data_IF_098104071638
#
_entry.id   IF_098104071638
#
_cell.length_a   1.000
_cell.length_b   1.000
_cell.length_c   1.000
_cell.angle_alpha   90.00
_cell.angle_beta   90.00
_cell.angle_gamma   90.00
#
_symmetry.space_group_name_H-M   'P 1'
#
loop_
_entity.id
_entity.type
_entity.pdbx_description
1 polymer ?
#
# COMPACT_ATOMS: atom_id res chain seq x y z
N UNK A 1 -27.88 -3.76 12.70
CA UNK A 1 -28.92 -4.61 12.41
C UNK A 1 -29.55 -5.75 13.59
N UNK A 2 -28.91 -7.01 14.02
CA UNK A 2 -28.89 -8.09 15.24
C UNK A 2 -29.05 -7.17 16.29
N UNK A 3 -28.62 -6.50 16.74
CA UNK A 3 -28.43 -6.01 18.03
C UNK A 3 -29.86 -5.13 18.18
N UNK A 4 -29.77 -4.08 17.52
CA UNK A 4 -30.60 -3.25 17.13
C UNK A 4 -32.30 -4.06 17.30
N UNK A 5 -32.40 -5.20 16.53
CA UNK A 5 -33.59 -5.94 16.35
C UNK A 5 -34.00 -7.11 17.73
N UNK A 6 -33.02 -7.78 18.04
CA UNK A 6 -33.26 -8.58 18.73
C UNK A 6 -32.54 -8.72 20.41
N UNK A 7 -32.03 -7.17 20.65
CA UNK A 7 -31.67 -6.91 21.78
C UNK A 7 -32.41 -6.10 22.42
N UNK A 8 -32.72 -5.04 21.51
CA UNK A 8 -33.00 -3.39 21.87
C UNK A 8 -34.66 -3.29 21.03
N UNK A 9 -35.29 -4.66 20.39
CA UNK A 9 -36.62 -4.71 20.15
C UNK A 9 -37.44 -3.79 19.02
N UNK A 10 -36.15 -2.52 18.12
CA UNK A 10 -36.47 -2.28 17.06
C UNK A 10 -37.29 -3.14 16.24
N UNK A 11 -37.92 -2.50 15.38
CA UNK A 11 -38.23 -3.09 13.53
C UNK A 11 -37.03 -3.21 12.85
N UNK A 12 -37.17 -3.75 11.62
CA UNK A 12 -36.30 -4.10 10.60
C UNK A 12 -36.21 -2.36 10.23
N UNK A 13 -37.11 -1.57 9.50
CA UNK A 13 -36.99 -0.35 8.42
C UNK A 13 -36.33 0.07 9.47
N UNK A 14 -36.76 0.64 11.18
CA UNK A 14 -36.26 1.37 12.13
C UNK A 14 -34.55 1.26 12.00
N UNK A 15 -34.24 -0.11 12.63
CA UNK A 15 -33.12 -0.36 12.49
C UNK A 15 -32.15 -0.78 11.39
N UNK A 16 -32.77 -0.85 9.89
CA UNK A 16 -31.84 -0.41 8.75
C UNK A 16 -32.15 1.21 8.86
N UNK A 17 -32.43 1.98 9.01
CA UNK A 17 -32.38 3.63 8.43
C UNK A 17 -31.40 4.15 9.77
N UNK A 18 -30.92 3.23 10.97
CA UNK A 18 -30.13 3.82 11.45
C UNK A 18 -28.83 2.92 11.14
N UNK A 19 -28.64 1.51 10.51
CA UNK A 19 -27.37 0.98 10.59
C UNK A 19 -26.52 1.99 9.19
N UNK A 20 -28.50 2.17 7.90
CA UNK A 20 -27.53 2.66 6.49
C UNK A 20 -27.09 3.89 7.03
N UNK A 21 -27.37 5.15 7.46
CA UNK A 21 -26.77 6.38 7.78
C UNK A 21 -25.69 5.97 8.86
N UNK A 22 -25.29 5.40 9.82
CA UNK A 22 -24.23 5.18 10.26
C UNK A 22 -23.00 3.97 9.72
N UNK A 23 -23.05 3.22 8.89
CA UNK A 23 -22.04 2.87 8.05
C UNK A 23 -21.33 3.32 6.93
N UNK A 24 -20.53 3.19 6.95
CA UNK A 24 -19.78 3.69 5.32
C UNK A 24 -18.72 2.79 4.97
N UNK A 25 -18.31 2.06 3.70
CA UNK A 25 -17.13 1.74 3.48
C UNK A 25 -16.43 2.57 2.63
N UNK A 26 -14.84 2.04 3.28
CA UNK A 26 -13.65 2.29 2.28
C UNK A 26 -13.27 1.07 1.44
N UNK A 27 -12.90 0.92 -0.40
CA UNK A 27 -12.37 -0.06 -0.65
C UNK A 27 -10.90 0.19 -0.67
N UNK A 28 -9.95 -1.13 -0.56
CA UNK A 28 -8.62 -0.86 -0.90
C UNK A 28 -7.91 -1.24 -1.89
N UNK A 29 -9.43 -1.94 -2.81
CA UNK A 29 -8.49 -2.81 -3.66
C UNK A 29 -9.25 -3.32 -5.10
N UNK A 30 -8.59 -2.76 -6.31
CA UNK A 30 -9.41 -3.13 -7.64
C UNK A 30 -9.13 -4.46 -8.47
N UNK A 31 -8.44 -5.36 -7.87
CA UNK A 31 -8.82 -6.72 -7.89
C UNK A 31 -9.91 -7.21 -7.34
N UNK A 32 -10.57 -7.91 -8.18
CA UNK A 32 -12.00 -8.77 -7.92
C UNK A 32 -11.65 -9.97 -6.88
N UNK A 33 -10.27 -11.19 -7.03
CA UNK A 33 -9.69 -11.69 -6.11
C UNK A 33 -9.97 -11.56 -5.06
N UNK A 34 -9.62 -9.97 -4.51
CA UNK A 34 -9.19 -9.20 -3.26
C UNK A 34 -10.61 -8.81 -2.40
N UNK A 35 -11.74 -8.58 -3.01
CA UNK A 35 -13.61 -8.76 -2.70
C UNK A 35 -13.78 -10.25 -2.10
N UNK A 36 -13.36 -10.35 -0.59
CA UNK A 36 -13.87 -11.54 -0.15
C UNK A 36 -15.27 -11.90 -0.24
N UNK A 37 -15.09 -13.14 -0.31
CA UNK A 37 -16.54 -13.96 -0.92
C UNK A 37 -16.65 -15.17 0.02
N UNK A 38 -17.59 -15.65 0.84
CA UNK A 38 -17.50 -16.35 2.12
C UNK A 38 -18.84 -17.38 1.96
N UNK A 39 -18.62 -18.94 1.87
CA UNK A 39 -19.25 -20.08 1.52
C UNK A 39 -20.62 -19.45 2.53
N UNK A 40 -21.66 -19.72 1.74
CA UNK A 40 -23.04 -19.47 2.64
C UNK A 40 -23.42 -20.72 3.86
N UNK A 41 -22.63 -21.87 2.87
CA UNK A 41 -22.51 -23.03 4.40
C UNK A 41 -22.12 -22.72 5.80
N UNK A 42 -20.70 -21.82 5.24
CA UNK A 42 -19.69 -21.94 6.74
C UNK A 42 -20.56 -20.58 7.35
N UNK A 43 -20.63 -19.72 6.48
CA UNK A 43 -21.82 -18.51 7.38
C UNK A 43 -22.80 -18.67 8.32
N UNK A 44 -23.53 -19.71 7.36
CA UNK A 44 -24.69 -20.38 8.05
C UNK A 44 -24.32 -20.95 9.33
N UNK A 45 -23.06 -22.12 9.46
CA UNK A 45 -22.76 -22.73 10.68
C UNK A 45 -22.15 -22.10 11.72
N UNK A 46 -21.50 -21.04 11.61
CA UNK A 46 -20.80 -20.03 12.46
C UNK A 46 -21.80 -18.94 12.83
N UNK A 47 -22.69 -18.06 12.20
CA UNK A 47 -23.27 -17.02 12.18
C UNK A 47 -24.86 -17.00 11.96
N UNK A 48 -25.32 -17.66 12.07
CA UNK A 48 -27.10 -18.22 11.27
C UNK A 48 -27.69 -17.26 11.38
N UNK A 49 -28.18 -16.49 12.79
CA UNK A 49 -28.51 -14.96 12.88
C UNK A 49 -28.14 -14.20 12.00
N UNK A 50 -27.01 -14.33 11.53
CA UNK A 50 -26.57 -12.84 10.32
C UNK A 50 -26.61 -13.16 9.10
N UNK A 51 -26.90 -14.57 9.10
CA UNK A 51 -27.18 -15.21 7.37
C UNK A 51 -29.07 -14.91 7.39
N UNK A 52 -29.58 -14.63 8.57
CA UNK A 52 -31.15 -14.26 8.20
C UNK A 52 -31.09 -13.15 7.69
N UNK A 53 -30.19 -12.24 8.51
CA UNK A 53 -30.56 -11.08 8.07
C UNK A 53 -29.68 -10.21 7.14
N UNK A 54 -28.66 -11.18 6.48
CA UNK A 54 -28.12 -11.05 4.97
C UNK A 54 -28.91 -11.36 4.01
N UNK A 55 -29.59 -12.47 3.97
CA UNK A 55 -30.81 -12.91 3.12
C UNK A 55 -32.13 -11.88 2.83
N UNK A 56 -32.61 -10.70 4.41
CA UNK A 56 -33.26 -10.10 4.42
C UNK A 56 -33.15 -9.29 3.83
N UNK A 57 -31.51 -8.63 3.59
CA UNK A 57 -31.31 -7.45 3.12
C UNK A 57 -30.88 -8.28 1.71
N UNK A 58 -30.57 -8.57 0.99
CA UNK A 58 -30.58 -9.10 -0.38
C UNK A 58 -32.11 -9.36 -0.64
N UNK A 59 -32.60 -9.93 -0.21
CA UNK A 59 -34.31 -10.23 -0.94
C UNK A 59 -34.72 -8.39 -0.79
N UNK A 60 -34.65 -7.77 0.39
CA UNK A 60 -35.38 -6.06 0.38
C UNK A 60 -34.30 -5.28 -1.12
N UNK A 61 -33.00 -5.66 -1.02
CA UNK A 61 -32.48 -4.97 -2.31
C UNK A 61 -32.97 -5.41 -3.55
N UNK A 62 -33.60 -6.63 -3.38
CA UNK A 62 -33.69 -7.29 -5.37
C UNK A 62 -34.73 -6.93 -5.71
N UNK A 63 -35.53 -6.90 -4.28
CA UNK A 63 -37.23 -5.83 -4.47
C UNK A 63 -37.61 -4.85 -4.97
N UNK A 64 -36.17 -3.97 -4.25
CA UNK A 64 -35.99 -2.44 -4.29
C UNK A 64 -36.04 -2.19 -5.78
N UNK A 65 -34.60 -2.73 -6.44
CA UNK A 65 -34.13 -2.69 -8.03
C UNK A 65 -35.19 -3.38 -9.26
N UNK A 66 -36.05 -4.22 -8.86
CA UNK A 66 -37.06 -4.58 -10.00
C UNK A 66 -38.14 -3.96 -9.55
N UNK A 67 -38.48 -2.95 -8.07
CA UNK A 67 -39.62 -1.56 -8.42
C UNK A 67 -38.98 -0.86 -8.89
N UNK A 68 -38.29 -0.07 -8.70
CA UNK A 68 -37.33 1.18 -9.36
C UNK A 68 -36.78 1.70 -10.05
N UNK A 69 -35.87 0.13 -10.60
CA UNK A 69 -34.83 0.18 -11.76
C UNK A 69 -35.01 -1.23 -12.45
N UNK A 70 -36.19 -1.55 -13.62
CA UNK A 70 -36.17 -2.09 -14.55
C UNK A 70 -35.32 -2.41 -15.29
N UNK A 71 -34.56 -1.45 -15.96
CA UNK A 71 -33.61 -1.53 -17.04
C UNK A 71 -32.56 -2.26 -15.98
N UNK A 72 -32.01 -2.51 -14.77
CA UNK A 72 -30.91 -3.17 -14.33
C UNK A 72 -31.56 -4.76 -14.04
N UNK A 73 -32.30 -4.99 -14.62
CA UNK A 73 -33.14 -7.01 -14.31
C UNK A 73 -31.94 -7.69 -14.57
N UNK A 74 -31.22 -7.29 -15.62
CA UNK A 74 -30.29 -8.38 -16.25
C UNK A 74 -28.76 -8.26 -15.48
N UNK A 75 -28.77 -6.88 -14.40
CA UNK A 75 -27.98 -7.11 -14.21
C UNK A 75 -27.52 -7.06 -12.77
N UNK A 76 -28.78 -7.61 -12.20
CA UNK A 76 -29.49 -8.55 -10.85
C UNK A 76 -28.00 -9.84 -10.13
N UNK A 77 -28.21 -10.40 -10.94
CA UNK A 77 -27.06 -11.57 -11.08
C UNK A 77 -25.42 -11.20 -10.28
N UNK A 78 -24.75 -10.33 -10.45
CA UNK A 78 -23.76 -9.49 -10.75
C UNK A 78 -23.87 -8.29 -9.07
N UNK A 79 -24.89 -8.39 -9.08
CA UNK A 79 -25.04 -6.94 -8.31
C UNK A 79 -25.89 -7.70 -6.88
N UNK A 80 -26.22 -9.10 -6.44
CA UNK A 80 -26.66 -9.98 -5.37
C UNK A 80 -25.92 -9.72 -4.61
N UNK A 81 -26.30 -9.76 -3.52
CA UNK A 81 -25.19 -10.24 -2.41
C UNK A 81 -24.40 -12.09 -2.04
N UNK A 82 -25.88 -12.41 -2.07
CA UNK A 82 -25.97 -13.86 -2.53
C UNK A 82 -25.58 -14.14 -3.88
N UNK A 83 -24.85 -15.02 -3.93
CA UNK A 83 -24.40 -15.47 -5.00
C UNK A 83 -24.62 -17.19 -5.20
N UNK A 84 -25.69 -17.09 -5.45
CA UNK A 84 -26.03 -18.81 -6.08
C UNK A 84 -25.84 -19.28 -7.49
N UNK A 85 -25.31 -18.74 -8.04
CA UNK A 85 -25.12 -18.86 -9.79
C UNK A 85 -24.29 -20.54 -9.69
N UNK A 86 -23.15 -20.77 -8.55
CA UNK A 86 -22.82 -21.55 -8.84
C UNK A 86 -23.29 -22.54 -7.33
N UNK A 87 -24.14 -23.91 -7.69
CA UNK A 87 -24.96 -24.44 -6.60
C UNK A 87 -23.82 -25.45 -5.88
N UNK A 88 -22.85 -25.35 -6.33
CA UNK A 88 -21.73 -26.56 -5.21
C UNK A 88 -20.84 -25.78 -4.23
N UNK A 89 -21.37 -24.08 -4.82
CA UNK A 89 -20.45 -23.09 -4.39
C UNK A 89 -21.10 -21.91 -3.94
N UNK A 90 -22.15 -22.18 -3.11
CA UNK A 90 -23.06 -20.33 -2.87
C UNK A 90 -22.18 -19.53 -2.42
N UNK A 91 -22.06 -18.09 -2.16
CA UNK A 91 -21.35 -17.61 -1.49
C UNK A 91 -21.98 -16.11 -1.24
N UNK A 92 -21.97 -15.32 -0.19
CA UNK A 92 -21.80 -14.42 -0.10
C UNK A 92 -20.83 -13.37 -0.33
N UNK A 93 -21.42 -12.64 -0.81
CA UNK A 93 -20.06 -11.15 -1.81
C UNK A 93 -20.18 -10.39 -0.39
N UNK A 94 -18.94 -10.15 0.21
CA UNK A 94 -19.10 -8.86 1.13
C UNK A 94 -18.82 -7.49 0.88
N UNK A 95 -17.94 -7.20 -0.49
CA UNK A 95 -18.03 -6.03 -0.90
C UNK A 95 -19.58 -5.34 -1.65
N UNK A 96 -20.39 -6.44 -1.95
CA UNK A 96 -21.97 -6.31 -2.55
C UNK A 96 -22.61 -5.50 -1.24
N UNK A 97 -22.32 -6.64 0.13
CA UNK A 97 -23.32 -6.36 1.14
C UNK A 97 -22.75 -5.01 1.71
N UNK A 98 -21.59 -4.77 1.63
CA UNK A 98 -20.71 -3.10 2.04
C UNK A 98 -21.48 -2.59 1.28
N UNK A 99 -21.62 -1.94 -0.18
CA UNK A 99 -22.02 -1.20 -0.72
C UNK A 99 -23.34 -0.80 -1.03
N UNK A 100 -24.17 -1.86 -0.80
CA UNK A 100 -26.10 -2.05 -0.73
C UNK A 100 -26.08 -1.05 0.60
N UNK A 101 -25.20 -1.56 1.97
CA UNK A 101 -25.75 -1.40 3.43
C UNK A 101 -25.11 0.50 3.45
N UNK A 102 -24.24 0.85 2.75
CA UNK A 102 -23.57 1.93 3.36
C UNK A 102 -23.97 3.21 2.95
N UNK A 103 -24.04 4.20 3.83
CA UNK A 103 -24.69 5.50 3.16
C UNK A 103 -22.97 6.13 1.99
N UNK A 104 -22.22 5.43 2.55
CA UNK A 104 -21.11 6.24 1.57
C UNK A 104 -20.23 5.91 1.28
N UNK A 105 -18.94 5.25 0.28
CA UNK A 105 -18.47 4.43 -0.69
C UNK A 105 -17.29 5.24 -1.17
N UNK A 106 -15.97 5.01 -0.52
CA UNK A 106 -15.04 6.04 -0.78
C UNK A 106 -13.83 4.66 -1.19
N UNK A 107 -12.75 5.30 -2.45
CA UNK A 107 -11.79 5.23 -2.71
C UNK A 107 -10.36 5.68 -2.49
N UNK A 108 -9.36 5.90 -2.10
CA UNK A 108 -7.92 5.85 -1.80
C UNK A 108 -6.99 6.63 -2.65
N UNK A 109 -7.34 6.97 -3.31
CA UNK A 109 -6.85 7.90 -4.43
C UNK A 109 -7.66 8.33 -5.48
N UNK A 110 -7.29 9.35 -6.38
CA UNK A 110 -8.59 9.63 -7.22
C UNK A 110 -8.61 8.75 -8.55
N UNK A 111 -7.91 8.30 -9.55
CA UNK A 111 -7.48 7.19 -10.25
C UNK A 111 -8.54 5.76 -9.76
N UNK A 112 -7.75 5.63 -8.58
CA UNK A 112 -8.65 4.63 -7.66
C UNK A 112 -10.21 4.77 -7.42
N UNK A 113 -10.63 5.97 -7.05
CA UNK A 113 -11.62 5.96 -7.03
C UNK A 113 -13.01 6.09 -8.39
N UNK A 114 -12.48 6.68 -9.45
CA UNK A 114 -12.38 6.39 -11.07
C UNK A 114 -12.72 5.21 -11.54
N UNK A 115 -11.96 4.16 -11.37
CA UNK A 115 -11.72 2.44 -11.60
C UNK A 115 -13.07 2.17 -10.76
N UNK A 116 -13.15 2.68 -9.42
CA UNK A 116 -14.38 1.94 -8.58
C UNK A 116 -15.70 2.16 -9.40
N UNK A 117 -16.31 3.40 -9.74
CA UNK A 117 -17.08 4.32 -10.46
C UNK A 117 -17.37 3.54 -11.58
N UNK A 118 -16.25 3.92 -12.51
CA UNK A 118 -16.10 3.32 -14.16
C UNK A 118 -16.49 1.90 -14.38
N UNK A 119 -16.00 0.99 -13.62
CA UNK A 119 -16.02 -0.01 -13.70
C UNK A 119 -16.28 -1.77 -12.18
N UNK A 120 -15.72 -1.03 -11.52
CA UNK A 120 -16.40 -2.45 -10.15
C UNK A 120 -17.58 -2.33 -9.94
N UNK A 121 -18.23 -1.11 -9.40
CA UNK A 121 -19.10 -0.91 -9.15
C UNK A 121 -20.19 0.29 -9.91
N UNK A 122 -19.90 0.44 -11.10
CA UNK A 122 -20.56 0.94 -11.88
C UNK A 122 -22.13 0.82 -12.10
N UNK A 123 -22.61 -0.45 -12.04
CA UNK A 123 -24.06 -0.46 -11.69
C UNK A 123 -24.68 -0.07 -10.10
N UNK A 124 -24.17 -0.08 -9.23
CA UNK A 124 -24.39 0.51 -7.76
C UNK A 124 -23.94 2.28 -8.06
N UNK A 125 -23.38 2.77 -9.22
CA UNK A 125 -22.96 4.11 -9.15
C UNK A 125 -24.85 4.83 -9.83
N UNK A 126 -24.85 3.74 -10.82
CA UNK A 126 -26.09 4.33 -11.40
C UNK A 126 -27.23 3.99 -10.48
N UNK A 127 -27.36 3.27 -9.55
CA UNK A 127 -28.47 3.21 -8.70
C UNK A 127 -28.22 4.46 -7.63
N UNK A 128 -27.31 4.43 -7.25
CA UNK A 128 -26.71 6.04 -6.12
C UNK A 128 -25.51 6.62 -6.72
N UNK A 129 -25.84 7.64 -7.58
CA UNK A 129 -25.25 8.69 -7.65
C UNK A 129 -24.19 9.28 -6.96
N UNK A 130 -24.61 9.57 -5.83
CA UNK A 130 -23.79 10.67 -4.76
C UNK A 130 -23.15 9.89 -3.43
N UNK A 131 -23.66 8.31 -3.80
CA UNK A 131 -22.75 7.45 -2.87
C UNK A 131 -21.40 7.01 -2.99
N UNK A 132 -20.48 7.69 -4.10
CA UNK A 132 -19.53 6.99 -4.04
C UNK A 132 -18.51 8.38 -4.46
N UNK A 133 -17.49 8.60 -3.08
CA UNK A 133 -16.75 9.78 -3.02
C UNK A 133 -14.91 8.65 -3.03
N UNK A 134 -14.26 10.17 -3.02
CA UNK A 134 -12.64 9.97 -3.28
C UNK A 134 -11.98 10.78 -2.05
N UNK A 135 -11.74 9.57 -1.28
CA UNK A 135 -10.68 9.99 0.37
C UNK A 135 -9.14 9.47 -0.27
N UNK A 136 -8.60 10.62 -0.76
CA UNK A 136 -7.09 10.43 -0.70
C UNK A 136 -6.33 10.00 0.02
N UNK A 137 -5.69 8.73 0.54
CA UNK A 137 -4.54 8.02 1.40
C UNK A 137 -3.89 9.22 1.95
N UNK A 138 -3.63 9.63 3.02
CA UNK A 138 -2.68 10.23 3.21
C UNK A 138 -1.69 9.69 4.97
N UNK A 139 -0.72 10.44 4.92
CA UNK A 139 0.74 9.85 5.91
C UNK A 139 0.98 10.98 7.27
N UNK A 140 1.04 10.70 8.59
CA UNK A 140 1.06 11.36 9.45
C UNK A 140 2.52 12.22 9.20
N UNK A 141 2.53 13.48 9.19
CA UNK A 141 4.08 13.89 9.57
C UNK A 141 4.73 14.26 10.66
N UNK A 142 3.95 13.70 12.10
CA UNK A 142 4.41 13.60 13.22
C UNK A 142 5.16 12.46 13.18
N UNK A 143 4.96 11.23 13.06
CA UNK A 143 6.23 10.25 12.78
C UNK A 143 7.03 10.12 11.23
N UNK A 144 6.48 10.15 10.51
CA UNK A 144 7.11 10.24 8.97
C UNK A 144 8.27 11.20 8.62
N UNK A 145 8.10 12.61 9.80
CA UNK A 145 8.99 13.69 8.98
C UNK A 145 9.79 14.47 10.69
N UNK A 146 8.40 14.41 11.58
CA UNK A 146 9.34 14.96 12.71
C UNK A 146 9.88 14.44 13.76
N UNK A 147 9.67 13.20 13.91
CA UNK A 147 9.81 12.11 14.82
C UNK A 147 10.87 11.12 14.09
N UNK A 148 10.89 10.51 12.72
CA UNK A 148 12.01 9.77 12.53
C UNK A 148 13.23 10.59 11.74
N UNK A 149 12.90 11.70 11.05
CA UNK A 149 14.43 12.38 10.81
C UNK A 149 14.33 14.14 12.26
N UNK A 150 14.71 13.91 12.80
CA UNK A 150 14.78 15.40 13.96
C UNK A 150 15.80 16.64 13.28
N UNK A 151 16.71 16.24 12.65
CA UNK A 151 17.57 17.06 12.52
C UNK A 151 17.41 17.45 11.05
N UNK A 152 16.38 16.98 9.80
CA UNK A 152 15.92 17.51 8.74
C UNK A 152 14.63 18.13 8.78
N UNK A 153 13.91 18.05 10.23
CA UNK A 153 13.04 18.95 10.70
C UNK A 153 13.40 20.08 11.31
N UNK A 154 14.44 20.19 12.02
CA UNK A 154 14.84 21.48 12.64
C UNK A 154 15.21 21.99 11.68
N UNK A 155 15.83 21.52 10.93
CA UNK A 155 16.08 22.44 9.03
C UNK A 155 14.89 23.26 8.58
N UNK A 156 14.03 22.34 8.52
CA UNK A 156 12.68 22.77 8.01
C UNK A 156 12.54 24.08 9.21
N UNK A 157 11.87 23.69 10.36
CA UNK A 157 11.76 24.72 10.78
C UNK A 157 12.18 26.19 10.98
N UNK A 158 13.42 26.09 10.91
CA UNK A 158 14.82 27.24 11.01
C UNK A 158 14.41 27.76 9.71
N UNK A 159 14.12 27.23 8.40
CA UNK A 159 13.75 27.93 7.00
C UNK A 159 12.64 28.43 6.69
N UNK A 160 11.50 28.06 7.61
CA UNK A 160 10.19 28.09 6.98
C UNK A 160 9.88 29.31 8.34
N UNK A 161 10.99 29.35 9.33
CA UNK A 161 10.83 29.99 10.65
C UNK A 161 9.54 29.66 11.66
N UNK A 162 8.91 28.89 10.90
CA UNK A 162 7.61 27.75 12.21
C UNK A 162 8.08 26.78 12.35
N UNK A 163 7.54 26.01 13.48
CA UNK A 163 6.92 24.78 13.23
C UNK A 163 5.89 24.40 13.22
N UNK A 164 4.55 24.84 12.75
CA UNK A 164 3.54 25.10 12.49
C UNK A 164 3.56 24.15 11.17
N UNK A 165 4.35 24.01 10.37
CA UNK A 165 3.83 22.45 9.11
C UNK A 165 3.79 21.31 10.04
N UNK A 166 4.16 21.56 11.10
CA UNK A 166 4.02 19.79 12.05
C UNK A 166 2.38 19.10 11.91
N UNK A 167 1.75 20.32 11.61
CA UNK A 167 0.01 20.35 11.62
C UNK A 167 -0.43 20.69 10.67
N UNK A 168 0.24 21.86 9.96
CA UNK A 168 -0.22 22.17 8.45
C UNK A 168 1.19 22.16 7.51
N UNK A 169 0.95 20.56 6.81
CA UNK A 169 2.09 20.16 5.73
C UNK A 169 1.94 21.28 4.37
N UNK A 170 1.01 21.65 4.38
CA UNK A 170 0.96 22.67 3.32
C UNK A 170 2.09 23.95 3.16
N UNK A 171 2.73 24.42 4.02
CA UNK A 171 3.56 25.30 4.57
C UNK A 171 4.64 25.24 3.60
N UNK A 172 4.80 23.09 3.71
CA UNK A 172 6.16 22.64 3.34
C UNK A 172 6.90 24.01 2.11
N UNK A 173 5.67 23.54 1.12
CA UNK A 173 5.84 24.96 -0.07
C UNK A 173 6.50 26.19 0.32
N UNK A 174 6.90 26.66 1.11
CA UNK A 174 7.22 28.01 1.65
C UNK A 174 8.97 27.59 1.00
N UNK A 175 9.44 26.58 1.29
CA UNK A 175 11.00 25.75 1.01
C UNK A 175 11.03 26.25 -0.23
N UNK A 176 10.39 26.20 -1.33
CA UNK A 176 10.42 26.36 -2.42
C UNK A 176 11.24 27.48 -3.13
N UNK A 177 10.65 28.96 -2.12
CA UNK A 177 11.77 29.85 -2.69
C UNK A 177 13.12 29.78 -2.33
N UNK A 178 14.06 28.81 -1.70
CA UNK A 178 15.05 28.46 -1.16
C UNK A 178 15.68 27.13 -2.17
N UNK A 179 14.90 26.29 -3.35
CA UNK A 179 15.36 25.56 -3.69
C UNK A 179 17.07 25.49 -4.90
N UNK A 180 16.99 27.10 -5.10
CA UNK A 180 18.74 27.45 -4.89
C UNK A 180 19.40 28.06 -4.38
N UNK A 181 19.35 27.89 -2.85
CA UNK A 181 19.70 28.43 -2.05
C UNK A 181 20.65 27.33 -1.59
N UNK A 182 22.06 27.39 -1.62
CA UNK A 182 23.77 26.93 -1.26
C UNK A 182 23.78 26.49 0.37
N UNK A 183 23.48 27.62 1.21
CA UNK A 183 23.40 27.28 2.47
C UNK A 183 22.08 26.33 2.85
N UNK A 184 20.88 26.21 2.21
CA UNK A 184 20.19 25.42 2.69
C UNK A 184 20.40 23.70 2.36
N UNK A 185 21.14 24.08 0.48
CA UNK A 185 21.87 22.65 0.11
C UNK A 185 22.32 22.05 1.08
N UNK A 186 23.08 22.62 1.64
CA UNK A 186 24.31 22.05 2.65
C UNK A 186 23.96 21.41 3.66
N UNK A 187 22.92 22.32 4.75
CA UNK A 187 22.43 21.76 5.35
C UNK A 187 21.51 20.41 5.06
N UNK A 188 21.15 20.42 3.86
CA UNK A 188 20.12 19.34 3.79
C UNK A 188 21.08 17.76 3.59
N UNK A 189 22.15 18.04 2.85
CA UNK A 189 23.03 17.24 2.57
C UNK A 189 23.59 16.24 3.58
N UNK A 190 24.01 17.66 4.69
CA UNK A 190 24.58 16.79 6.00
C UNK A 190 23.23 16.32 6.61
N UNK A 191 22.42 16.67 6.90
CA UNK A 191 21.34 15.81 7.80
C UNK A 191 20.95 14.52 6.97
N UNK A 192 20.93 14.74 5.27
CA UNK A 192 21.06 13.22 4.39
C UNK A 192 21.68 12.27 5.03
N UNK A 193 23.60 12.88 5.15
CA UNK A 193 24.85 12.03 5.07
C UNK A 193 24.49 11.28 7.11
N UNK A 194 23.96 12.18 7.66
CA UNK A 194 24.44 11.54 8.93
C UNK A 194 22.58 10.65 8.99
N UNK A 195 21.55 10.52 8.68
CA UNK A 195 20.99 9.59 8.41
C UNK A 195 21.24 8.45 7.70
N UNK A 196 22.48 8.32 6.52
CA UNK A 196 23.24 6.98 5.96
C UNK A 196 24.17 6.56 6.90
N UNK A 197 24.54 7.32 7.28
CA UNK A 197 25.46 6.68 8.73
C UNK A 197 24.84 6.29 9.58
N UNK A 198 23.61 6.62 9.90
CA UNK A 198 22.91 5.48 11.16
C UNK A 198 21.87 4.71 10.00
N UNK A 199 21.62 4.61 9.11
CA UNK A 199 21.06 3.22 8.57
C UNK A 199 22.38 2.41 8.28
N UNK A 200 23.57 2.68 7.60
CA UNK A 200 24.78 1.87 7.63
C UNK A 200 24.69 0.68 8.81
N UNK A 201 25.18 1.66 10.20
CA UNK A 201 25.36 1.32 11.56
C UNK A 201 24.05 0.04 11.12
N UNK A 202 23.18 0.27 10.89
CA UNK A 202 21.65 -0.41 11.24
C UNK A 202 21.81 -1.43 10.55
N UNK A 203 22.08 -1.22 9.28
CA UNK A 203 21.96 -2.55 8.04
C UNK A 203 23.30 -3.84 8.50
N UNK A 204 24.54 -2.75 9.30
CA UNK A 204 25.14 -3.67 9.91
C UNK A 204 24.70 -4.45 10.81
N UNK A 205 24.30 -3.84 11.47
CA UNK A 205 23.74 -4.57 12.82
C UNK A 205 23.15 -5.71 12.61
N UNK A 206 22.00 -5.65 11.56
CA UNK A 206 20.62 -6.41 11.69
C UNK A 206 21.35 -7.55 10.38
N UNK A 207 22.55 -7.15 9.67
CA UNK A 207 22.71 -7.77 8.91
C UNK A 207 24.10 -8.63 8.79
N UNK A 208 25.24 -8.16 9.60
CA UNK A 208 26.66 -8.20 9.41
C UNK A 208 26.99 -7.35 8.19
N UNK A 209 26.28 -6.65 7.24
CA UNK A 209 26.71 -6.23 5.98
C UNK A 209 27.25 -4.98 6.20
N UNK A 210 28.55 -4.27 6.14
CA UNK A 210 28.71 -2.97 5.87
C UNK A 210 28.88 -2.15 4.49
N UNK A 211 27.90 -1.32 4.59
CA UNK A 211 28.02 -0.48 3.70
C UNK A 211 28.25 0.85 3.56
N UNK A 212 28.68 1.09 2.52
CA UNK A 212 29.22 2.52 2.19
C UNK A 212 28.08 3.66 2.57
N UNK A 213 28.25 4.67 3.47
CA UNK A 213 27.29 6.09 3.03
C UNK A 213 27.76 6.85 2.16
N UNK A 214 28.88 7.00 1.51
CA UNK A 214 28.77 7.75 0.07
C UNK A 214 28.35 7.25 -1.00
N UNK A 215 27.80 5.86 -1.31
CA UNK A 215 27.35 5.07 -2.38
C UNK A 215 25.84 5.67 -2.10
N UNK A 216 25.38 5.81 -3.33
CA UNK A 216 23.78 6.11 -3.36
C UNK A 216 23.09 4.73 -3.04
N UNK A 217 22.04 5.17 -1.86
CA UNK A 217 21.13 4.36 -1.35
C UNK A 217 19.50 3.99 -1.91
N UNK A 218 19.42 2.91 -2.86
CA UNK A 218 18.50 2.34 -3.39
C UNK A 218 17.35 1.52 -2.92
N UNK A 219 16.62 1.67 -2.44
CA UNK A 219 15.68 1.04 -1.63
C UNK A 219 14.54 0.59 -1.93
N UNK A 220 14.23 -0.24 -1.91
CA UNK A 220 12.63 -1.40 -2.29
C UNK A 220 11.68 -1.84 -1.33
N UNK A 221 11.10 -1.18 -0.35
CA UNK A 221 10.55 -1.82 1.25
C UNK A 221 9.15 -2.11 0.52
N UNK A 222 8.41 -3.37 1.06
CA UNK A 222 6.99 -3.25 0.35
C UNK A 222 6.58 -4.86 0.71
N UNK A 223 5.68 -5.48 0.94
CA UNK A 223 4.89 -6.15 0.84
C UNK A 223 5.54 -7.16 -0.73
N UNK A 224 6.00 -8.42 -0.70
CA UNK A 224 7.05 -9.08 -1.70
C UNK A 224 5.64 -9.72 -2.54
N UNK A 225 5.61 -9.25 -3.56
CA UNK A 225 4.71 -9.62 -4.63
C UNK A 225 4.70 -9.61 -6.05
N UNK A 226 4.61 -10.13 -7.14
CA UNK A 226 4.34 -10.24 -8.33
C UNK A 226 4.36 -9.06 -8.88
N UNK A 227 3.30 -8.18 -8.70
CA UNK A 227 3.07 -7.64 -9.04
C UNK A 227 3.80 -5.94 -8.66
N UNK A 228 4.39 -5.98 -7.84
CA UNK A 228 5.08 -5.15 -7.05
C UNK A 228 6.43 -5.21 -7.47
N UNK A 229 6.87 -6.11 -8.52
CA UNK A 229 8.04 -6.29 -9.44
C UNK A 229 9.49 -6.14 -8.72
N UNK A 230 9.88 -6.45 -7.51
CA UNK A 230 10.92 -6.51 -7.14
C UNK A 230 11.66 -7.99 -7.68
N UNK A 231 11.06 -8.83 -9.08
CA UNK A 231 11.82 -9.51 -9.40
C UNK A 231 12.29 -8.76 -10.70
N UNK A 232 11.69 -7.74 -11.15
CA UNK A 232 12.16 -6.53 -11.77
C UNK A 232 13.63 -6.01 -11.64
N UNK A 233 13.88 -5.75 -10.27
CA UNK A 233 14.60 -4.61 -9.16
C UNK A 233 15.92 -5.68 -9.26
N UNK A 234 15.66 -6.74 -9.18
CA UNK A 234 16.96 -7.64 -8.53
C UNK A 234 17.26 -8.17 -9.77
N UNK A 235 16.47 -8.66 -11.10
CA UNK A 235 16.97 -8.62 -12.15
C UNK A 235 18.37 -7.63 -13.09
N UNK A 236 17.17 -6.63 -13.08
CA UNK A 236 18.20 -5.08 -13.29
C UNK A 236 19.58 -4.96 -12.14
N UNK A 237 19.56 -5.42 -11.13
CA UNK A 237 21.06 -6.10 -10.13
C UNK A 237 22.24 -6.66 -10.62
N UNK A 238 21.20 -7.96 -11.03
CA UNK A 238 21.97 -9.03 -11.72
C UNK A 238 22.39 -8.31 -12.53
N UNK A 239 21.83 -7.49 -13.92
CA UNK A 239 22.40 -6.98 -15.47
C UNK A 239 23.47 -6.03 -14.92
N UNK A 240 23.25 -5.60 -13.49
CA UNK A 240 24.20 -4.25 -13.08
C UNK A 240 25.56 -5.07 -12.63
N UNK A 241 25.80 -6.00 -12.24
CA UNK A 241 26.61 -6.63 -11.30
C UNK A 241 27.22 -7.30 -12.49
N UNK A 242 26.96 -8.08 -13.80
CA UNK A 242 27.49 -8.45 -14.83
C UNK A 242 28.39 -7.22 -15.84
N UNK A 243 27.87 -6.43 -15.80
CA UNK A 243 28.19 -5.39 -16.39
C UNK A 243 29.56 -4.35 -15.97
N UNK A 244 29.66 -4.61 -14.37
CA UNK A 244 30.52 -4.31 -13.54
C UNK A 244 31.73 -5.12 -13.73
N UNK A 245 31.49 -6.44 -13.82
CA UNK A 245 32.57 -7.13 -14.14
C UNK A 245 33.21 -7.42 -15.43
N UNK A 246 32.00 -7.64 -16.23
CA UNK A 246 33.18 -7.18 -17.74
C UNK A 246 33.49 -5.72 -18.08
N UNK A 247 33.87 -4.81 -17.08
CA UNK A 247 34.22 -3.27 -17.14
C UNK A 247 35.90 -3.70 -16.72
N UNK A 248 36.56 -3.06 -17.42
CA UNK A 248 37.96 -2.26 -16.59
C UNK A 248 37.75 -1.58 -15.28
N UNK A 249 39.37 -1.13 -14.70
CA UNK A 249 39.00 -0.87 -13.66
C UNK A 249 38.63 0.23 -13.63
N UNK A 250 39.17 1.47 -15.07
CA UNK A 250 38.91 2.71 -15.17
C UNK A 250 37.57 2.61 -15.90
N UNK A 251 37.05 2.24 -16.08
CA UNK A 251 35.33 2.00 -16.57
C UNK A 251 34.69 1.93 -15.15
N UNK A 252 34.77 1.04 -13.98
CA UNK A 252 34.15 1.10 -12.88
C UNK A 252 34.45 2.32 -12.22
N UNK A 253 35.20 2.76 -12.18
CA UNK A 253 35.73 3.93 -11.52
C UNK A 253 34.67 4.70 -11.82
N UNK A 254 33.99 5.24 -12.88
CA UNK A 254 32.85 6.15 -13.84
C UNK A 254 31.84 5.88 -13.28
N UNK A 255 31.55 5.01 -12.57
CA UNK A 255 30.38 4.35 -11.93
C UNK A 255 29.68 5.18 -10.91
N UNK A 256 28.56 5.47 -10.54
CA UNK A 256 28.33 5.72 -9.34
C UNK A 256 27.77 4.20 -8.37
N UNK A 257 28.52 4.40 -7.18
CA UNK A 257 28.36 3.34 -5.93
C UNK A 257 27.13 3.41 -5.79
N UNK A 258 26.52 2.85 -5.82
CA UNK A 258 25.57 1.98 -5.46
C UNK A 258 24.78 0.89 -4.09
N UNK A 259 24.41 0.93 -3.20
CA UNK A 259 23.78 -0.12 -2.46
C UNK A 259 22.64 -0.14 -2.52
N UNK A 260 21.93 -1.37 -2.84
CA UNK A 260 20.74 -1.98 -3.18
C UNK A 260 20.19 -2.36 -2.44
N UNK A 261 18.57 -2.14 -1.75
CA UNK A 261 18.46 -2.69 -0.03
C UNK A 261 16.58 -2.94 -0.72
N UNK A 262 16.67 -4.28 -0.58
CA UNK A 262 15.13 -4.80 -0.54
C UNK A 262 14.54 -5.24 0.69
N UNK A 263 13.54 -5.01 1.25
CA UNK A 263 13.13 -5.42 2.10
C UNK A 263 11.27 -5.56 2.32
N UNK A 264 10.98 -6.98 2.82
CA UNK A 264 9.53 -7.24 3.18
C UNK A 264 8.99 -8.52 3.39
N UNK A 265 7.81 -8.97 3.38
CA UNK A 265 6.96 -9.96 4.13
C UNK A 265 7.11 -10.91 2.72
N UNK A 266 6.94 -11.63 3.14
CA UNK A 266 5.70 -12.91 1.84
C UNK A 266 5.26 -13.89 2.34
N UNK A 267 3.89 -13.99 1.59
CA UNK A 267 3.26 -15.24 2.66
C UNK A 267 3.55 -16.26 2.57
N UNK A 268 3.21 -17.09 3.78
CA UNK A 268 4.46 -18.36 4.11
C UNK A 268 3.74 -18.73 2.92
N UNK A 269 2.71 -18.96 2.79
CA UNK A 269 2.11 -20.18 1.02
C UNK A 269 2.68 -19.50 0.12
N UNK A 270 2.98 -18.69 -0.40
CA UNK A 270 3.36 -17.94 -1.50
C UNK A 270 4.72 -18.11 -2.64
N UNK A 271 4.57 -19.11 -2.75
CA UNK A 271 6.11 -19.88 -3.34
C UNK A 271 6.61 -18.92 -4.33
N UNK A 272 6.32 -18.18 -5.06
CA UNK A 272 7.05 -17.39 -6.23
C UNK A 272 7.61 -16.01 -5.13
N UNK A 273 6.70 -15.83 -4.58
CA UNK A 273 7.15 -14.54 -3.47
C UNK A 273 8.36 -14.79 -2.87
N UNK A 274 8.41 -16.12 -1.68
CA UNK A 274 9.49 -16.47 -1.09
C UNK A 274 10.57 -17.12 -2.06
N UNK A 275 10.63 -17.41 -3.76
CA UNK A 275 11.24 -17.39 -3.81
C UNK A 275 12.68 -16.65 -4.48
N UNK A 276 11.55 -15.34 -4.79
CA UNK A 276 12.00 -13.62 -4.85
C UNK A 276 13.08 -13.29 -3.70
N UNK A 277 12.68 -13.71 -2.89
CA UNK A 277 12.94 -13.22 -1.31
C UNK A 277 14.48 -14.30 -1.37
N UNK A 278 14.74 -15.45 -1.47
CA UNK A 278 15.61 -16.13 -1.65
C UNK A 278 16.80 -15.97 -2.84
N UNK A 279 16.31 -15.88 -3.96
CA UNK A 279 16.80 -15.24 -4.65
C UNK A 279 17.65 -13.58 -4.96
N UNK A 280 16.94 -12.55 -3.99
CA UNK A 280 17.46 -11.24 -3.69
C UNK A 280 18.79 -11.52 -2.42
N UNK A 281 18.79 -12.70 -1.67
CA UNK A 281 19.96 -13.29 -0.77
C UNK A 281 20.98 -13.93 -1.75
N UNK A 282 20.65 -14.81 -2.23
CA UNK A 282 21.70 -15.51 -3.05
C UNK A 282 22.32 -14.41 -3.97
N UNK A 283 21.89 -13.52 -4.76
CA UNK A 283 22.71 -12.83 -5.20
C UNK A 283 23.39 -11.40 -4.52
N UNK A 284 23.24 -11.42 -3.18
CA UNK A 284 23.74 -10.33 -2.26
C UNK A 284 24.65 -10.90 -2.01
N UNK A 285 24.88 -12.24 -1.73
CA UNK A 285 26.29 -12.85 -0.94
C UNK A 285 26.83 -13.60 -1.88
N UNK A 286 26.45 -13.44 -3.14
CA UNK A 286 28.10 -13.28 -4.10
C UNK A 286 28.11 -11.83 -4.66
N UNK A 287 27.37 -10.82 -4.85
CA UNK A 287 28.19 -9.18 -5.05
C UNK A 287 29.20 -8.27 -3.89
N UNK A 288 28.22 -9.11 -2.73
CA UNK A 288 29.34 -8.65 -1.58
C UNK A 288 30.43 -8.90 -1.55
N UNK A 289 30.30 -10.24 -1.42
CA UNK A 289 31.76 -10.97 -1.19
C UNK A 289 32.55 -10.95 -2.51
N UNK A 290 32.36 -10.48 -3.39
CA UNK A 290 33.67 -10.61 -4.74
C UNK A 290 34.36 -8.85 -4.42
N UNK A 291 35.30 -9.16 -4.16
CA UNK A 291 36.09 -8.03 -4.28
C UNK A 291 36.22 -7.36 -5.90
N UNK A 292 35.71 -7.57 -6.41
CA UNK A 292 36.24 -6.65 -7.59
C UNK A 292 35.25 -5.93 -8.10
N UNK A 293 33.87 -5.83 -7.37
CA UNK A 293 32.60 -5.13 -7.53
C UNK A 293 32.03 -4.88 -6.45
N UNK A 294 32.19 -4.94 -5.13
CA UNK A 294 32.00 -4.63 -3.88
C UNK A 294 32.03 -3.36 -3.69
N UNK A 295 33.18 -2.69 -3.96
CA UNK A 295 32.67 -0.99 -3.79
C UNK A 295 32.22 -0.01 -4.38
N UNK A 296 31.57 -0.64 -5.17
CA UNK A 296 30.62 -0.15 -6.42
C UNK A 296 29.32 -0.40 -6.38
N UNK A 297 29.08 -1.80 -5.65
CA UNK A 297 27.88 -2.29 -5.60
C UNK A 297 27.51 -3.09 -4.70
N UNK A 298 26.53 -3.00 -3.52
CA UNK A 298 26.26 -3.71 -2.55
C UNK A 298 24.81 -4.30 -3.10
N UNK A 299 24.17 -5.63 -2.28
CA UNK A 299 22.98 -5.78 -2.11
C UNK A 299 22.82 -6.59 -0.91
N UNK A 300 21.87 -5.42 -0.16
CA UNK A 300 21.05 -6.23 1.00
C UNK A 300 20.15 -6.45 1.19
N UNK A 301 19.26 -7.63 1.58
CA UNK A 301 18.22 -7.88 1.80
C UNK A 301 17.62 -7.27 3.14
N UNK A 302 17.01 -6.29 3.52
CA UNK A 302 16.69 -5.71 4.90
C UNK A 302 15.22 -6.73 5.70
N UNK A 303 15.99 -7.83 6.84
CA UNK A 303 14.85 -8.39 7.34
C UNK A 303 14.09 -7.92 8.33
N UNK A 304 12.68 -8.82 8.01
CA UNK A 304 11.64 -8.32 9.35
C UNK A 304 11.00 -6.66 8.95
N UNK A 305 11.12 -6.41 7.58
CA UNK A 305 10.32 -5.00 7.64
C UNK A 305 9.12 -4.91 7.94
N UNK A 306 8.94 -3.94 9.40
CA UNK A 306 7.71 -3.07 10.07
C UNK A 306 8.23 -1.59 10.42
N UNK A 307 7.10 -1.20 10.85
CA UNK A 307 7.64 0.42 11.11
C UNK A 307 8.74 1.21 11.61
N UNK A 308 9.58 -0.15 12.57
CA UNK A 308 10.41 0.66 13.02
C UNK A 308 11.78 0.99 12.07
N UNK A 309 11.54 -0.85 11.77
CA UNK A 309 12.49 -0.70 10.29
C UNK A 309 12.21 0.24 8.88
N UNK A 310 11.32 1.16 8.86
CA UNK A 310 10.97 1.59 7.60
C UNK A 310 11.37 3.48 8.69
N UNK A 311 11.15 3.65 9.78
CA UNK A 311 11.97 4.92 10.58
C UNK A 311 13.39 4.93 10.47
N UNK A 312 13.75 3.77 10.19
CA UNK A 312 15.59 3.85 10.01
C UNK A 312 15.68 4.09 8.05
N UNK A 313 15.06 3.00 7.62
CA UNK A 313 15.14 3.30 6.13
C UNK A 313 14.54 4.32 5.51
N UNK A 314 13.68 5.10 5.66
CA UNK A 314 13.08 6.33 5.10
C UNK A 314 13.81 7.67 4.89
N UNK A 315 14.52 8.05 6.15
CA UNK A 315 15.65 8.92 6.39
C UNK A 315 16.73 8.90 5.52
N UNK A 316 17.39 7.83 5.47
CA UNK A 316 18.60 7.63 4.75
C UNK A 316 18.10 6.94 3.77
N UNK A 317 17.57 6.93 2.84
CA UNK A 317 17.11 6.68 1.53
C UNK A 317 17.43 7.59 0.35
N UNK A 318 18.00 7.57 -0.46
CA UNK A 318 18.37 8.19 -1.77
C UNK A 318 17.13 8.23 -2.44
N UNK A 319 16.93 7.07 -3.09
CA UNK A 319 15.85 6.38 -4.29
C UNK A 319 14.96 4.99 -3.76
N UNK A 320 13.75 5.56 -3.70
CA UNK A 320 12.67 4.85 -3.57
C UNK A 320 12.14 4.08 -4.46
N UNK A 321 12.08 2.58 -4.85
CA UNK A 321 11.51 1.88 -5.81
C UNK A 321 9.74 1.86 -5.85
N UNK A 322 9.16 2.33 -6.76
CA UNK A 322 7.52 2.54 -6.71
C UNK A 322 6.83 2.00 -8.10
N UNK A 323 8.02 0.63 -8.20
CA UNK A 323 8.05 0.06 -9.73
C UNK A 323 6.74 -1.09 -9.67
N UNK A 324 5.49 -0.81 -9.32
CA UNK A 324 4.63 -1.54 -9.41
C UNK A 324 3.98 -1.68 -10.78
N UNK A 325 3.47 -3.08 -11.47
CA UNK A 325 2.26 -2.71 -12.77
C UNK A 325 1.18 -1.99 -12.51
N UNK A 326 1.40 -1.03 -14.01
CA UNK A 326 0.45 -0.20 -13.76
C UNK A 326 -1.10 -0.70 -14.03
N UNK A 327 -2.11 -0.08 -12.89
CA UNK A 327 -3.15 -0.60 -12.57
C UNK A 327 -3.52 -1.30 -11.57
N UNK A 328 -2.57 -1.87 -10.53
CA UNK A 328 -2.43 -2.94 -9.99
C UNK A 328 -2.10 -2.68 -8.41
N UNK A 329 -1.77 -0.87 -8.22
CA UNK A 329 -1.63 -0.11 -7.05
C UNK A 329 -2.73 0.42 -6.68
N UNK A 330 -3.33 0.97 -5.87
CA UNK A 330 -4.87 1.92 -5.44
C UNK A 330 -3.85 2.95 -5.23
N UNK A 331 -2.80 3.08 -4.92
CA UNK A 331 -2.38 4.51 -3.79
C UNK A 331 -1.21 4.62 -3.61
N UNK A 332 -0.62 3.13 -2.95
CA UNK A 332 1.42 3.29 -2.46
C UNK A 332 0.90 4.43 -1.34
N UNK A 333 1.27 3.76 -0.13
CA UNK A 333 2.05 3.89 0.87
C UNK A 333 3.04 3.28 1.51
N UNK A 334 3.97 3.72 1.72
CA UNK A 334 5.62 3.07 1.62
C UNK A 334 5.45 2.56 3.38
N UNK A 335 4.45 2.92 4.24
CA UNK A 335 4.26 2.43 5.32
C UNK A 335 3.56 1.25 6.40
#
# INVERSE_FOLDING_TARGET
MRLLMDEEGLGWDEAWDVTTRTIAYTNHTVLPEALEKWSQAIIAKLLPRHLEIIEEIDKRFMAMIKSTRSDMESKLPAMQILDRSNTQKPVVRMANLCVVSSHSVNGVAQLHSDILKAELFADYVSVWPAKFQNKTNGITPRRWLRFCNPELSNIISKWLKTDEWITNLDLLCGLRQFADNEDLHAEWASAKMASKCRLAQYVKQVTGVTIDPDSLFDIQVKRIHEYKRQLLNILGTVYRYKKLKDMSTEERKKTTPRTIMLGGKAFATYTNAKRIVKLVNDVGCVVNSDPEVNNYMKVVFVPNYNVSVAEMLIPGGDLSQHISTAGMETSGRVT
#
